data_IF_366113697898
#
_entry.id   IF_366113697898
#
_cell.length_a   1.000
_cell.length_b   1.000
_cell.length_c   1.000
_cell.angle_alpha   90.00
_cell.angle_beta   90.00
_cell.angle_gamma   90.00
#
_symmetry.space_group_name_H-M   'P 1'
#
loop_
_entity.id
_entity.type
_entity.pdbx_description
1 polymer ?
#
# COMPACT_ATOMS: atom_id res chain seq x y z
N UNK A 1 8.57 -7.93 -21.49
CA UNK A 1 9.19 -8.88 -20.67
C UNK A 1 8.87 -7.81 -19.11
N UNK A 2 7.48 -9.14 -18.36
CA UNK A 2 7.60 -8.56 -17.60
C UNK A 2 8.50 -8.66 -16.29
N UNK A 3 9.18 -8.08 -15.43
CA UNK A 3 10.64 -8.43 -14.52
C UNK A 3 10.43 -8.98 -13.37
N UNK A 4 10.85 -10.00 -13.17
CA UNK A 4 10.48 -11.33 -12.19
C UNK A 4 10.22 -10.90 -10.94
N UNK A 5 10.36 -9.73 -10.50
CA UNK A 5 10.01 -9.06 -8.81
C UNK A 5 8.79 -8.99 -9.19
N UNK A 6 8.33 -8.53 -10.33
CA UNK A 6 6.58 -8.14 -10.75
C UNK A 6 6.10 -9.65 -10.86
N UNK A 7 6.45 -10.78 -11.49
CA UNK A 7 5.75 -12.03 -11.67
C UNK A 7 5.87 -12.79 -9.50
N UNK A 8 6.65 -12.32 -9.09
CA UNK A 8 6.42 -13.00 -7.31
C UNK A 8 5.57 -12.19 -6.63
N UNK A 9 5.46 -11.23 -6.63
CA UNK A 9 4.94 -9.83 -6.17
C UNK A 9 3.08 -10.70 -6.50
N UNK A 10 3.22 -11.33 -8.04
CA UNK A 10 2.12 -11.37 -8.54
C UNK A 10 1.52 -13.03 -8.14
N UNK A 11 2.21 -13.54 -7.89
CA UNK A 11 2.30 -15.73 -7.14
C UNK A 11 2.00 -15.31 -5.40
N UNK A 12 2.55 -14.23 -5.09
CA UNK A 12 1.87 -14.53 -3.15
C UNK A 12 1.06 -13.67 -2.72
N UNK A 13 0.55 -12.71 -3.84
CA UNK A 13 -1.12 -12.06 -3.76
C UNK A 13 -1.92 -13.15 -4.49
N UNK A 14 -1.61 -13.42 -5.58
CA UNK A 14 -2.84 -14.25 -6.40
C UNK A 14 -3.29 -15.92 -6.30
N UNK A 15 -2.08 -16.07 -5.42
CA UNK A 15 -2.37 -17.77 -5.46
C UNK A 15 -3.19 -18.24 -3.87
N UNK A 16 -4.83 -18.61 -3.88
CA UNK A 16 -4.95 -18.60 -2.43
C UNK A 16 -4.60 -19.02 -1.00
N UNK A 17 -4.31 -19.11 -0.42
CA UNK A 17 -3.81 -19.81 0.65
C UNK A 17 -1.89 -19.24 1.17
N UNK A 18 -1.65 -18.58 0.07
CA UNK A 18 0.02 -18.25 0.25
C UNK A 18 0.16 -16.99 1.13
N UNK A 19 -0.40 -15.76 1.13
CA UNK A 19 -0.56 -14.54 1.85
C UNK A 19 -1.80 -15.22 3.57
N UNK A 20 -2.17 -15.75 3.01
CA UNK A 20 -2.96 -16.32 4.31
C UNK A 20 -2.09 -17.07 5.05
N UNK A 21 -1.46 -17.80 4.97
CA UNK A 21 -0.27 -18.55 5.42
C UNK A 21 0.99 -17.95 6.13
N UNK A 22 1.22 -17.25 5.37
CA UNK A 22 2.16 -15.89 5.64
C UNK A 22 1.87 -15.30 6.68
N UNK A 23 0.58 -14.52 6.39
CA UNK A 23 -0.29 -13.44 7.97
C UNK A 23 -0.59 -14.19 9.23
N UNK A 24 -1.09 -15.54 8.72
CA UNK A 24 -1.56 -16.42 9.49
C UNK A 24 -0.17 -17.07 10.52
N UNK A 25 0.70 -16.84 10.42
CA UNK A 25 2.08 -17.38 10.93
C UNK A 25 2.23 -16.84 12.62
N UNK A 26 1.87 -15.62 12.93
CA UNK A 26 1.63 -14.83 13.95
C UNK A 26 0.42 -14.83 14.62
N UNK A 27 0.65 -14.38 15.83
CA UNK A 27 -1.02 -13.88 16.03
C UNK A 27 -1.52 -12.67 15.77
N UNK A 28 -2.98 -12.00 15.31
CA UNK A 28 -3.14 -10.87 14.81
C UNK A 28 -2.29 -9.47 15.07
N UNK A 29 -2.49 -9.47 16.28
CA UNK A 29 -2.00 -8.34 16.81
C UNK A 29 -0.10 -8.18 16.47
N UNK A 30 0.14 -9.07 16.54
CA UNK A 30 1.90 -9.20 16.06
C UNK A 30 1.83 -8.85 14.53
N UNK A 31 0.69 -9.51 13.52
CA UNK A 31 0.78 -9.03 12.38
C UNK A 31 0.34 -7.70 11.99
N UNK A 32 -0.53 -7.34 12.48
CA UNK A 32 -1.24 -5.77 12.18
C UNK A 32 0.08 -4.88 13.19
N UNK A 33 0.86 -4.82 14.60
CA UNK A 33 2.13 -4.20 14.40
C UNK A 33 3.25 -3.98 13.16
N UNK A 34 3.27 -5.10 13.19
CA UNK A 34 4.62 -5.57 11.80
C UNK A 34 4.43 -4.66 10.57
N UNK A 35 2.58 -4.74 10.33
CA UNK A 35 2.23 -3.89 9.00
C UNK A 35 2.17 -2.48 8.95
N UNK A 36 1.77 -2.07 10.35
CA UNK A 36 1.33 -0.68 10.16
C UNK A 36 2.64 0.21 10.45
N UNK A 37 3.26 -0.70 11.38
CA UNK A 37 5.24 0.10 10.75
C UNK A 37 5.97 -0.49 9.77
N UNK A 38 5.35 -0.70 8.49
CA UNK A 38 6.66 -0.87 7.74
C UNK A 38 7.30 0.29 7.19
N UNK A 39 8.19 0.25 7.11
CA UNK A 39 9.18 1.78 6.92
C UNK A 39 9.92 1.22 5.26
N UNK A 40 10.37 0.16 5.08
CA UNK A 40 11.38 0.08 4.47
C UNK A 40 10.46 0.78 2.99
N UNK A 41 11.40 1.58 1.86
CA UNK A 41 10.36 1.64 0.61
C UNK A 41 11.11 0.99 -0.33
N UNK A 42 11.41 -0.14 0.05
CA UNK A 42 11.78 -0.82 -1.44
C UNK A 42 10.82 -1.80 -1.77
N UNK A 43 11.01 -1.69 -3.07
CA UNK A 43 9.56 -2.91 -3.74
C UNK A 43 9.47 -4.05 -3.02
N UNK A 44 8.51 -4.95 -2.75
CA UNK A 44 7.77 -6.15 -1.67
C UNK A 44 9.07 -7.32 -2.59
N UNK A 45 9.79 -7.11 -2.88
CA UNK A 45 10.63 -8.23 -3.35
C UNK A 45 10.33 -9.56 -2.58
N UNK A 46 9.13 -10.18 -2.43
CA UNK A 46 9.22 -11.30 -1.27
C UNK A 46 9.70 -12.35 -1.36
N UNK A 47 11.13 -12.78 -0.61
CA UNK A 47 11.25 -14.31 -0.37
C UNK A 47 10.06 -14.63 0.52
N UNK A 48 9.94 -16.19 0.68
CA UNK A 48 9.77 -17.14 1.31
C UNK A 48 9.48 -16.76 3.03
N UNK A 49 8.22 -15.74 3.72
CA UNK A 49 8.52 -16.01 5.28
C UNK A 49 7.71 -14.36 5.68
N UNK A 50 7.90 -14.72 6.89
CA UNK A 50 7.50 -12.98 7.47
C UNK A 50 8.13 -12.17 7.20
N UNK A 51 8.02 -11.10 6.12
CA UNK A 51 8.71 -10.14 5.40
C UNK A 51 9.26 -8.79 6.40
N UNK A 52 8.11 -8.51 7.46
CA UNK A 52 7.99 -7.64 7.79
C UNK A 52 8.94 -7.69 9.80
N UNK A 53 9.85 -6.35 9.83
CA UNK A 53 10.07 -6.78 11.29
C UNK A 53 9.18 -6.30 12.18
N UNK A 54 9.57 -7.05 13.26
CA UNK A 54 8.26 -6.80 14.45
C UNK A 54 9.20 -5.10 14.95
N UNK A 55 8.87 -4.10 15.13
CA UNK A 55 9.61 -3.00 16.00
C UNK A 55 9.70 -3.49 17.86
N UNK A 56 10.70 -3.27 18.51
CA UNK A 56 10.36 -3.09 19.79
C UNK A 56 9.62 -1.89 20.33
N UNK A 57 9.72 -0.88 19.96
CA UNK A 57 9.44 -0.04 19.96
C UNK A 57 8.24 0.46 19.62
N UNK A 58 6.94 1.17 19.72
CA UNK A 58 6.21 1.20 18.39
C UNK A 58 6.44 2.99 17.94
N UNK A 59 6.05 3.75 17.39
CA UNK A 59 5.89 4.90 16.99
C UNK A 59 5.02 5.50 17.80
N UNK A 60 5.49 6.99 17.70
CA UNK A 60 4.55 8.11 18.40
C UNK A 60 2.76 7.91 17.86
N UNK A 61 3.07 7.98 16.87
CA UNK A 61 1.61 7.64 16.47
C UNK A 61 0.49 6.83 16.58
N UNK A 62 0.98 5.82 17.20
CA UNK A 62 0.77 4.16 16.92
C UNK A 62 0.95 3.58 18.44
N UNK A 63 -0.63 3.63 18.97
CA UNK A 63 -0.65 2.73 20.17
C UNK A 63 -1.15 1.59 20.27
N UNK A 64 -0.93 0.82 21.33
CA UNK A 64 -1.20 -0.72 21.46
C UNK A 64 -2.82 -1.00 21.18
N UNK A 65 -3.73 -0.15 21.83
CA UNK A 65 -4.61 0.34 21.73
C UNK A 65 -5.47 0.15 19.92
N UNK A 66 -4.39 1.08 19.32
CA UNK A 66 -4.96 1.14 18.11
C UNK A 66 -4.60 -0.74 17.24
N UNK A 67 -3.67 -1.27 17.53
CA UNK A 67 -2.94 -2.25 17.24
C UNK A 67 -4.46 -3.50 17.33
N UNK A 68 -4.52 -3.57 18.89
CA UNK A 68 -5.47 -3.99 19.49
C UNK A 68 -6.96 -3.92 18.37
N UNK A 69 -7.46 -2.65 18.14
CA UNK A 69 -8.71 -2.25 17.23
C UNK A 69 -8.42 -3.05 16.24
N UNK A 70 -7.25 -3.38 15.07
CA UNK A 70 -7.28 -3.66 14.03
C UNK A 70 -7.07 -4.86 14.23
N UNK A 71 -6.26 -5.99 15.67
CA UNK A 71 -6.09 -6.95 15.75
C UNK A 71 -7.48 -7.96 16.29
N UNK A 72 -8.02 -6.99 16.35
CA UNK A 72 -9.80 -7.50 16.76
C UNK A 72 -10.54 -7.90 15.82
N UNK A 73 -10.54 -6.95 14.99
CA UNK A 73 -11.32 -7.11 13.55
C UNK A 73 -10.54 -8.10 12.49
N UNK A 74 -9.90 -8.39 12.31
CA UNK A 74 -9.00 -9.07 11.46
C UNK A 74 -8.86 -10.50 12.04
N UNK A 75 -9.25 -10.90 13.60
CA UNK A 75 -8.88 -11.93 14.47
C UNK A 75 -10.49 -12.31 14.01
N UNK A 76 -11.43 -11.80 13.50
CA UNK A 76 -12.90 -11.98 13.45
C UNK A 76 -13.25 -12.47 12.06
N UNK A 77 -12.98 -11.93 11.09
CA UNK A 77 -13.11 -11.71 9.69
C UNK A 77 -11.51 -12.59 8.82
N UNK A 78 -10.64 -12.55 9.16
CA UNK A 78 -9.53 -13.19 8.77
C UNK A 78 -8.62 -12.19 7.50
N UNK A 79 -7.69 -12.35 6.82
CA UNK A 79 -7.57 -11.37 5.94
C UNK A 79 -7.51 -11.68 4.22
N UNK A 80 -8.56 -12.79 4.13
CA UNK A 80 -8.89 -13.51 3.21
C UNK A 80 -9.31 -12.34 2.02
N UNK A 81 -10.47 -11.75 2.75
CA UNK A 81 -11.60 -10.73 2.05
C UNK A 81 -10.31 -9.66 1.58
N UNK A 82 -9.15 -9.00 2.22
CA UNK A 82 -8.59 -8.01 1.68
C UNK A 82 -7.68 -9.01 0.53
N UNK A 83 -7.44 -9.81 0.34
CA UNK A 83 -6.51 -10.52 -0.42
C UNK A 83 -7.23 -10.65 -1.67
N UNK A 84 -8.36 -10.52 -1.74
CA UNK A 84 -9.39 -11.23 -2.90
C UNK A 84 -9.28 -9.64 -3.71
N UNK A 85 -8.89 -8.80 -3.27
CA UNK A 85 -8.67 -7.35 -4.32
C UNK A 85 -7.23 -7.77 -5.12
N UNK A 86 -6.42 -8.32 -4.25
CA UNK A 86 -4.96 -8.49 -5.30
C UNK A 86 -5.24 -9.59 -6.32
N UNK A 87 -6.26 -10.57 -5.87
CA UNK A 87 -6.57 -11.98 -7.21
C UNK A 87 -7.53 -11.45 -8.15
N UNK A 88 -8.37 -10.08 -7.70
CA UNK A 88 -8.70 -9.72 -9.05
C UNK A 88 -8.19 -9.01 -9.81
N UNK A 89 -7.04 -8.28 -9.64
CA UNK A 89 -6.34 -7.45 -10.23
C UNK A 89 -6.32 -7.40 -11.99
N UNK A 90 -6.18 -9.04 -12.29
CA UNK A 90 -6.24 -9.24 -13.55
C UNK A 90 -7.50 -9.09 -14.17
N UNK A 91 -8.59 -9.39 -13.34
CA UNK A 91 -9.75 -9.07 -13.51
C UNK A 91 -10.17 -8.29 -14.18
N UNK A 92 -10.12 -7.23 -13.08
CA UNK A 92 -10.43 -5.29 -12.69
C UNK A 92 -9.62 -4.90 -14.21
N UNK A 93 -8.07 -5.46 -14.78
CA UNK A 93 -7.36 -4.76 -16.28
C UNK A 93 -8.50 -5.31 -17.56
N UNK A 94 -8.78 -6.45 -16.96
CA UNK A 94 -9.57 -7.16 -18.02
C UNK A 94 -11.01 -5.72 -18.59
N UNK A 95 -11.58 -5.85 -17.12
CA UNK A 95 -12.86 -4.98 -17.42
C UNK A 95 -12.65 -3.56 -17.17
N UNK A 96 -11.55 -2.76 -17.20
CA UNK A 96 -11.60 -1.53 -17.25
C UNK A 96 -10.76 -1.52 -18.60
N UNK A 97 -11.32 -2.39 -19.80
CA UNK A 97 -10.74 -2.01 -20.82
C UNK A 97 -11.30 -1.10 -22.06
N UNK A 98 -12.82 -0.45 -21.68
CA UNK A 98 -13.60 0.37 -21.87
C UNK A 98 -12.68 1.70 -21.72
N UNK A 99 -12.36 1.81 -21.01
CA UNK A 99 -11.77 3.27 -20.61
C UNK A 99 -10.32 3.47 -20.92
N UNK A 100 -9.64 2.40 -21.56
CA UNK A 100 -8.25 2.75 -21.94
C UNK A 100 -7.88 3.66 -22.71
N UNK A 101 -6.66 4.38 -22.55
CA UNK A 101 -6.62 5.82 -22.48
C UNK A 101 -7.67 7.04 -21.96
N UNK A 102 -8.87 6.58 -21.30
CA UNK A 102 -9.54 7.57 -20.60
C UNK A 102 -8.65 8.59 -19.91
N UNK A 103 -9.36 9.92 -19.33
CA UNK A 103 -8.70 10.82 -18.42
C UNK A 103 -9.65 10.82 -17.78
N UNK A 104 -9.05 11.71 -16.46
CA UNK A 104 -9.77 11.59 -15.24
C UNK A 104 -10.21 13.10 -15.36
N UNK A 105 -11.23 13.65 -15.56
CA UNK A 105 -11.75 14.68 -15.42
C UNK A 105 -12.27 15.53 -13.84
N UNK A 106 -12.66 14.93 -12.76
CA UNK A 106 -12.03 15.48 -11.41
C UNK A 106 -11.12 16.29 -10.88
N UNK A 107 -11.26 17.50 -10.42
CA UNK A 107 -10.31 18.17 -9.64
C UNK A 107 -9.40 16.92 -8.77
N UNK A 108 -8.46 16.52 -9.12
CA UNK A 108 -7.93 15.70 -7.88
C UNK A 108 -6.52 16.17 -7.12
N UNK A 109 -6.26 15.87 -5.84
CA UNK A 109 -5.58 15.90 -4.82
C UNK A 109 -4.31 15.02 -4.70
N UNK A 110 -3.21 14.63 -5.10
CA UNK A 110 -2.43 13.56 -4.64
C UNK A 110 -1.24 13.91 -3.94
N UNK A 111 -1.31 13.43 -2.70
CA UNK A 111 -0.24 13.48 -1.12
C UNK A 111 -0.17 11.90 -1.28
N UNK A 112 1.31 11.90 -0.98
CA UNK A 112 2.81 10.27 -0.73
C UNK A 112 3.53 10.83 0.59
N UNK A 113 3.98 9.73 1.03
CA UNK A 113 5.12 9.71 2.32
C UNK A 113 6.13 9.88 1.13
N UNK A 114 7.18 10.41 1.93
CA UNK A 114 8.69 10.16 0.88
C UNK A 114 9.23 8.32 1.16
N UNK A 115 8.57 8.01 1.76
CA UNK A 115 8.92 6.68 2.54
C UNK A 115 7.72 5.58 1.91
N UNK A 116 7.10 6.17 1.41
CA UNK A 116 5.95 5.21 0.64
C UNK A 116 6.42 4.22 0.04
N UNK A 117 6.38 3.00 -0.28
CA UNK A 117 6.84 1.68 -0.88
C UNK A 117 6.60 1.74 -2.22
N UNK A 118 4.74 2.40 -2.81
CA UNK A 118 4.51 2.27 -3.75
C UNK A 118 5.00 3.41 -4.47
N UNK A 119 5.08 4.40 -4.16
CA UNK A 119 5.86 5.73 -4.53
C UNK A 119 7.40 5.25 -4.90
N UNK A 120 8.03 4.37 -4.12
CA UNK A 120 9.49 3.87 -4.49
C UNK A 120 9.05 2.39 -5.60
N UNK A 121 8.21 2.41 -5.65
CA UNK A 121 7.73 1.11 -6.83
C UNK A 121 8.67 1.82 -8.23
N UNK A 122 9.36 1.10 -9.01
CA UNK A 122 9.81 1.29 -9.97
C UNK A 122 9.40 1.72 -11.29
N UNK A 123 9.52 3.19 -11.91
CA UNK A 123 8.09 3.86 -12.94
C UNK A 123 7.41 4.77 -12.10
N UNK A 124 7.48 4.82 -10.67
CA UNK A 124 6.24 6.05 -10.46
C UNK A 124 6.27 6.76 -9.90
N UNK A 125 7.60 7.37 -9.69
CA UNK A 125 8.30 8.21 -9.28
C UNK A 125 7.94 9.31 -10.94
N UNK A 126 8.50 8.69 -12.27
CA UNK A 126 8.48 8.96 -13.28
C UNK A 126 7.31 9.29 -13.60
N UNK A 127 6.47 8.52 -13.35
CA UNK A 127 5.15 8.28 -14.24
C UNK A 127 4.47 9.74 -13.06
N UNK A 128 4.61 10.02 -11.90
CA UNK A 128 4.06 10.99 -11.05
C UNK A 128 4.62 12.19 -11.68
N UNK A 129 5.45 12.52 -11.67
CA UNK A 129 6.50 13.76 -11.61
C UNK A 129 6.68 14.20 -13.05
N UNK A 130 6.90 13.04 -13.83
CA UNK A 130 7.44 13.39 -15.28
C UNK A 130 6.44 13.78 -16.71
N UNK A 131 5.44 13.68 -16.12
CA UNK A 131 4.06 14.74 -16.69
C UNK A 131 2.90 13.33 -17.02
N UNK A 132 3.84 12.66 -16.95
CA UNK A 132 2.35 10.66 -17.14
C UNK A 132 1.12 10.82 -15.79
N UNK A 133 1.64 11.66 -15.04
CA UNK A 133 0.19 11.59 -14.20
C UNK A 133 -0.66 12.70 -14.57
N UNK A 134 -0.16 14.00 -14.53
CA UNK A 134 -1.00 15.26 -15.45
C UNK A 134 -1.46 14.74 -16.56
N UNK A 135 -1.15 13.94 -17.68
CA UNK A 135 -1.61 14.04 -18.91
C UNK A 135 -2.84 13.02 -18.54
N UNK A 136 -3.25 11.98 -17.14
CA UNK A 136 -3.97 11.42 -17.66
C UNK A 136 -5.26 11.54 -16.29
N UNK A 137 -4.43 12.78 -15.46
CA UNK A 137 -5.52 13.68 -14.88
C UNK A 137 -5.10 15.28 -15.09
N UNK A 138 -5.86 16.23 -16.19
CA UNK A 138 -5.68 17.61 -16.32
C UNK A 138 -6.08 17.87 -15.36
N UNK A 139 -6.53 17.79 -14.32
CA UNK A 139 -7.13 18.67 -13.29
C UNK A 139 -6.34 18.51 -11.94
N UNK A 140 -5.22 17.33 -11.71
CA UNK A 140 -4.36 17.23 -10.78
C UNK A 140 -3.69 18.52 -10.18
N UNK A 141 -3.94 19.21 -9.31
CA UNK A 141 -3.32 19.96 -8.30
C UNK A 141 -1.61 19.61 -8.21
N UNK A 142 -0.55 20.23 -7.61
CA UNK A 142 0.83 20.29 -7.78
C UNK A 142 0.60 18.74 -6.35
N UNK A 143 1.23 17.82 -6.57
CA UNK A 143 1.63 16.87 -5.99
C UNK A 143 2.50 17.34 -4.90
N UNK A 144 1.77 16.60 -3.64
CA UNK A 144 2.14 16.53 -2.31
C UNK A 144 3.23 15.59 -1.44
N UNK A 145 4.39 15.73 -1.23
CA UNK A 145 5.20 14.85 -1.12
C UNK A 145 5.93 14.88 0.68
N UNK A 146 5.19 14.11 1.70
CA UNK A 146 5.35 14.42 3.03
C UNK A 146 6.69 13.58 3.34
N UNK A 147 7.63 14.36 3.80
CA UNK A 147 8.96 14.20 4.43
C UNK A 147 8.78 13.21 5.64
N UNK A 148 9.59 12.02 5.85
CA UNK A 148 10.09 11.65 6.78
C UNK A 148 7.90 10.58 7.10
N UNK A 149 7.44 10.11 6.13
CA UNK A 149 5.84 9.73 6.24
C UNK A 149 6.53 8.47 5.15
N UNK A 150 5.79 7.30 5.70
CA UNK A 150 5.92 6.22 5.15
C UNK A 150 4.33 5.81 4.13
N UNK A 151 3.58 4.89 4.53
CA UNK A 151 2.71 4.24 3.80
C UNK A 151 1.45 4.65 4.66
N UNK A 152 1.19 4.92 5.99
CA UNK A 152 -0.14 5.36 6.73
C UNK A 152 0.18 7.02 7.17
N UNK A 153 0.38 7.71 5.95
CA UNK A 153 0.70 8.99 6.15
C UNK A 153 -0.56 10.06 6.95
N UNK A 154 -1.78 9.36 6.65
CA UNK A 154 -3.15 9.84 7.46
C UNK A 154 -2.99 9.90 8.97
N UNK A 155 -2.39 8.77 9.35
CA UNK A 155 -2.00 8.29 10.89
C UNK A 155 -0.90 9.00 11.03
N UNK A 156 0.34 8.92 10.29
CA UNK A 156 1.67 9.08 11.06
C UNK A 156 1.87 10.64 10.87
N UNK A 157 1.47 11.06 10.07
CA UNK A 157 1.53 13.11 9.86
C UNK A 157 -0.33 13.24 10.03
N UNK A 158 -0.48 13.44 10.83
CA UNK A 158 -2.55 12.99 10.81
C UNK A 158 -3.01 15.42 10.59
N UNK A 159 -1.82 15.48 11.44
CA UNK A 159 -2.42 17.08 11.44
C UNK A 159 -1.85 17.69 9.85
N UNK A 160 -0.54 17.32 9.43
CA UNK A 160 -0.02 17.89 8.04
C UNK A 160 -1.20 17.42 7.22
N UNK A 161 -1.53 16.37 6.95
CA UNK A 161 -2.73 15.72 6.11
C UNK A 161 -4.36 16.53 6.51
N UNK A 162 -4.57 16.72 7.64
CA UNK A 162 -5.44 17.43 7.52
C UNK A 162 -5.51 18.86 7.21
N UNK A 163 -4.65 19.93 7.29
CA UNK A 163 -4.17 20.68 6.51
C UNK A 163 -4.51 20.96 4.82
N UNK A 164 -3.91 19.70 4.66
CA UNK A 164 -4.45 20.09 2.93
C UNK A 164 -5.40 19.39 2.15
N UNK A 165 -6.52 19.18 2.96
CA UNK A 165 -8.25 18.69 2.77
C UNK A 165 -8.66 19.72 2.70
#
# INVERSE_FOLDING_TARGET
MVPLAVTRLCEFWNKPGVAEADFGSVDTATMMKKFLTMKDPSPPIIPKGTLLATPEILPSWLTEEDIEYFASKFSKTGFTGGFNYYRALDLTWELTGPWSRGEIKVPAKFIVGDLDLVYDFPGAKEYIHGGGFKKDVPLLEDVVVIEGAAHFINQEKADEISSHL
#
